data_IF_662568059204
#
_entry.id   IF_662568059204
#
_cell.length_a   1.000
_cell.length_b   1.000
_cell.length_c   1.000
_cell.angle_alpha   90.00
_cell.angle_beta   90.00
_cell.angle_gamma   90.00
#
_symmetry.space_group_name_H-M   'P 1'
#
loop_
_entity.id
_entity.type
_entity.pdbx_description
1 polymer ?
#
# COMPACT_ATOMS: atom_id res chain seq x y z
N UNK A 1 -17.00 14.17 -5.84
CA UNK A 1 -15.99 13.30 -7.04
C UNK A 1 -16.77 12.46 -7.57
N UNK A 2 -15.77 12.31 -8.96
CA UNK A 2 -16.53 11.42 -10.07
C UNK A 2 -15.74 9.90 -9.09
N UNK A 3 -16.49 8.59 -9.26
CA UNK A 3 -15.30 7.39 -9.01
C UNK A 3 -14.13 7.44 -9.57
N UNK A 4 -13.59 8.46 -10.86
CA UNK A 4 -12.70 7.88 -11.09
C UNK A 4 -11.00 8.58 -10.31
N UNK A 5 -12.10 10.01 -10.15
CA UNK A 5 -11.08 10.76 -9.19
C UNK A 5 -10.80 10.17 -7.87
N UNK A 6 -11.58 9.30 -7.24
CA UNK A 6 -11.77 8.48 -6.05
C UNK A 6 -10.76 8.03 -6.26
N UNK A 7 -10.90 6.84 -6.97
CA UNK A 7 -9.86 6.03 -7.64
C UNK A 7 -8.23 6.06 -7.66
N UNK A 8 -8.02 7.29 -8.51
CA UNK A 8 -6.56 7.94 -8.72
C UNK A 8 -6.16 8.62 -7.45
N UNK A 9 -6.62 9.17 -6.61
CA UNK A 9 -7.01 9.68 -5.05
C UNK A 9 -6.30 8.59 -4.11
N UNK A 10 -6.94 7.36 -4.62
CA UNK A 10 -6.57 6.37 -3.36
C UNK A 10 -5.13 5.58 -3.74
N UNK A 11 -5.15 5.87 -5.27
CA UNK A 11 -3.51 4.72 -5.96
C UNK A 11 -2.71 5.75 -5.07
N UNK A 12 -3.09 7.06 -5.16
CA UNK A 12 -2.04 7.95 -4.74
C UNK A 12 -1.59 7.82 -2.91
N UNK A 13 -2.75 7.98 -2.77
CA UNK A 13 -2.54 7.64 -1.08
C UNK A 13 -1.94 6.22 -0.72
N UNK A 14 -2.17 5.29 -1.78
CA UNK A 14 -1.62 3.49 -1.08
C UNK A 14 -0.08 4.24 -1.51
N UNK A 15 0.33 4.49 -2.62
CA UNK A 15 2.06 4.97 -2.94
C UNK A 15 2.46 5.67 -2.01
N UNK A 16 2.30 6.31 -1.43
CA UNK A 16 2.50 7.64 -0.47
C UNK A 16 2.92 6.43 1.16
N UNK A 17 2.17 6.22 1.12
CA UNK A 17 2.26 5.04 2.67
C UNK A 17 2.98 4.03 2.38
N UNK A 18 3.19 3.19 1.29
CA UNK A 18 4.22 2.38 0.33
C UNK A 18 5.29 2.63 0.90
N UNK A 19 5.86 3.55 0.16
CA UNK A 19 6.71 4.52 0.04
C UNK A 19 7.50 4.69 1.35
N UNK A 20 6.38 5.17 2.68
CA UNK A 20 6.72 5.28 3.73
C UNK A 20 6.47 4.23 5.22
N UNK A 21 6.68 3.08 4.45
CA UNK A 21 6.07 1.82 5.38
C UNK A 21 6.66 2.32 6.86
N UNK A 22 8.12 2.37 6.76
CA UNK A 22 8.60 3.03 8.44
C UNK A 22 7.99 3.64 9.05
N UNK A 23 6.87 4.46 9.02
CA UNK A 23 6.22 5.39 10.02
C UNK A 23 5.13 4.63 10.25
N UNK A 24 4.82 3.89 9.33
CA UNK A 24 3.40 2.96 9.90
C UNK A 24 3.72 1.59 10.36
N UNK A 25 4.49 0.89 10.02
CA UNK A 25 4.80 -0.45 10.47
C UNK A 25 6.25 -0.56 11.72
N UNK A 26 5.55 -1.18 12.80
CA UNK A 26 6.19 -1.22 14.46
C UNK A 26 7.74 -2.24 14.05
N UNK A 27 8.19 -3.14 12.88
CA UNK A 27 9.15 -3.10 12.60
C UNK A 27 8.83 -3.47 11.02
N UNK A 28 9.32 -2.24 10.07
CA UNK A 28 9.61 -2.48 9.13
C UNK A 28 10.36 -3.67 7.91
N UNK A 29 11.62 -3.67 8.65
CA UNK A 29 12.67 -4.43 8.35
C UNK A 29 12.17 -5.95 8.49
N UNK A 30 11.29 -6.49 9.56
CA UNK A 30 10.72 -7.84 9.86
C UNK A 30 9.86 -7.70 9.48
N UNK A 31 8.69 -7.08 9.19
CA UNK A 31 7.21 -7.04 8.64
C UNK A 31 7.29 -7.20 7.22
N UNK A 32 7.99 -6.87 6.42
CA UNK A 32 8.21 -6.92 4.65
C UNK A 32 9.65 -7.40 4.54
N UNK A 33 10.62 -7.92 5.59
CA UNK A 33 11.69 -8.19 5.28
C UNK A 33 11.95 -9.90 4.24
N UNK A 34 10.84 -10.71 4.26
CA UNK A 34 10.41 -12.04 3.71
C UNK A 34 10.35 -11.77 2.63
N UNK A 35 11.10 -12.15 1.39
CA UNK A 35 11.52 -12.22 0.06
C UNK A 35 9.98 -12.47 0.06
N UNK A 36 8.62 -11.90 0.65
CA UNK A 36 7.72 -11.82 -0.70
C UNK A 36 7.56 -11.31 -1.55
N UNK A 37 6.96 -12.03 -2.77
CA UNK A 37 6.65 -11.63 -4.17
C UNK A 37 6.21 -10.40 -4.24
N UNK A 38 5.12 -9.97 -2.98
CA UNK A 38 4.71 -8.86 -3.07
C UNK A 38 4.54 -7.92 -2.66
N UNK A 39 4.75 -6.92 -2.83
CA UNK A 39 4.94 -5.25 -2.71
C UNK A 39 3.92 -5.20 -2.12
N UNK A 40 4.12 -3.88 -0.78
CA UNK A 40 3.00 -3.30 0.46
C UNK A 40 2.02 -2.87 -0.66
N UNK A 41 1.86 -1.91 -1.90
CA UNK A 41 0.88 -1.65 -2.55
C UNK A 41 0.18 -2.66 -2.54
N UNK A 42 0.67 -4.19 -3.37
CA UNK A 42 -0.33 -4.76 -3.56
C UNK A 42 -0.78 -5.63 -2.92
N UNK A 43 -0.53 -5.99 -1.29
CA UNK A 43 -0.63 -5.92 -0.27
C UNK A 43 -2.21 -4.95 -0.35
N UNK A 44 -1.70 -3.65 -0.31
CA UNK A 44 -2.84 -3.24 0.36
C UNK A 44 -4.30 -2.90 -0.53
N UNK A 45 -3.81 -2.83 -1.95
CA UNK A 45 -4.19 -3.33 -2.65
C UNK A 45 -5.31 -4.47 -2.91
N UNK A 46 -5.05 -5.65 -2.23
CA UNK A 46 -5.44 -6.62 -2.41
C UNK A 46 -6.64 -6.73 -0.86
N UNK A 47 -5.96 -5.88 0.11
CA UNK A 47 -7.02 -5.81 1.59
C UNK A 47 -7.69 -5.22 0.79
N UNK A 48 -8.02 -4.01 0.48
CA UNK A 48 -9.16 -3.04 0.33
C UNK A 48 -10.25 -3.96 -1.37
N UNK A 49 -9.47 -4.82 -1.36
CA UNK A 49 -10.91 -5.07 -2.50
C UNK A 49 -10.55 -4.21 -4.11
N UNK A 50 -9.03 -4.04 -4.42
CA UNK A 50 -9.01 -2.69 -5.40
C UNK A 50 -8.17 -4.06 -6.48
N UNK A 51 -7.51 -4.84 -5.84
CA UNK A 51 -6.90 -5.69 -6.88
C UNK A 51 -6.75 -6.53 -7.96
#
# INVERSE_FOLDING_TARGET
>A
MNPKQVKDLLVDKIKLVSANAKSFCIDSDKNFSRKRKLTMEKIITGIIGMG
#
